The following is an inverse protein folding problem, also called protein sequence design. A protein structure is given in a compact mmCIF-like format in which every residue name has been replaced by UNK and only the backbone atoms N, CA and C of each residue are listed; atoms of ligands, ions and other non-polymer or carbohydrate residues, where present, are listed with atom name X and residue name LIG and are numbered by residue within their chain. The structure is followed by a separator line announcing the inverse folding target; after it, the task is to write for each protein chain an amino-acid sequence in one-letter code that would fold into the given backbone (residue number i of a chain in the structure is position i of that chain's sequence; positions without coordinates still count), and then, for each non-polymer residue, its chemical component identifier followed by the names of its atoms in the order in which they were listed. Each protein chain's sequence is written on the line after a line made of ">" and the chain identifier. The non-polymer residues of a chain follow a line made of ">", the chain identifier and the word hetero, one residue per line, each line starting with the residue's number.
data_IF_470194520438
#
_entry.id   IF_470194520438
#
_cell.length_a   1.000
_cell.length_b   1.000
_cell.length_c   1.000
_cell.angle_alpha   90.00
_cell.angle_beta   90.00
_cell.angle_gamma   90.00
#
_symmetry.space_group_name_H-M   'P 1'
#
loop_
_entity.id
_entity.type
_entity.pdbx_description
1 polymer ?
#
# COMPACT_ATOMS: atom_id res chain seq x y z
N UNK A 1 -2.22 8.82 -15.27
CA UNK A 1 -2.07 10.17 -14.22
C UNK A 1 -1.43 9.51 -13.01
N UNK A 2 -0.27 10.06 -12.58
CA UNK A 2 0.11 10.13 -11.26
C UNK A 2 -1.02 10.75 -10.17
N UNK A 3 -0.89 10.22 -9.32
CA UNK A 3 -1.94 10.75 -7.97
C UNK A 3 -1.47 10.34 -6.91
N UNK A 4 -0.96 11.47 -5.93
CA UNK A 4 -1.02 10.78 -4.65
C UNK A 4 -1.99 9.87 -4.00
N UNK A 5 -2.24 8.67 -3.26
CA UNK A 5 -3.27 8.06 -2.53
C UNK A 5 -4.38 8.30 -1.77
N UNK A 6 -3.96 9.12 -1.23
CA UNK A 6 -4.84 10.17 -0.40
C UNK A 6 -6.14 10.83 -1.32
N UNK A 7 -5.71 10.94 -2.85
CA UNK A 7 -6.37 12.32 -3.58
C UNK A 7 -7.29 10.61 -4.41
N UNK A 8 -7.00 9.87 -4.42
CA UNK A 8 -7.52 8.57 -5.10
C UNK A 8 -8.83 8.93 -4.33
N UNK A 9 -10.23 8.40 -5.26
CA UNK A 9 -11.62 7.90 -4.98
C UNK A 9 -11.52 6.65 -4.34
N UNK A 10 -12.99 6.45 -3.88
CA UNK A 10 -13.06 5.29 -2.96
C UNK A 10 -13.02 3.85 -3.73
N UNK A 11 -12.97 4.12 -5.13
CA UNK A 11 -12.64 2.53 -5.66
C UNK A 11 -11.59 2.52 -6.47
N UNK A 12 -10.83 3.56 -6.41
CA UNK A 12 -9.80 3.57 -7.02
C UNK A 12 -8.59 3.12 -5.58
N UNK A 13 -8.91 3.71 -4.21
CA UNK A 13 -8.22 3.01 -2.98
C UNK A 13 -8.35 1.74 -3.01
N UNK A 14 -9.28 1.35 -3.20
CA UNK A 14 -10.25 -0.53 -3.37
C UNK A 14 -9.29 -1.15 -4.20
N UNK A 15 -8.98 -0.55 -5.34
CA UNK A 15 -8.21 -1.58 -6.20
C UNK A 15 -6.76 -1.16 -5.92
N UNK A 16 -5.88 -0.61 -5.24
CA UNK A 16 -4.58 -0.30 -5.00
C UNK A 16 -4.49 -0.90 -3.45
N UNK A 17 -5.54 -0.86 -2.78
CA UNK A 17 -5.77 -2.35 -2.08
C UNK A 17 -5.50 -3.60 -1.90
N UNK A 18 -6.45 -3.78 -2.73
CA UNK A 18 -6.73 -5.21 -3.10
C UNK A 18 -5.20 -5.44 -3.79
N UNK A 19 -4.62 -5.16 -5.02
CA UNK A 19 -3.58 -5.32 -5.82
C UNK A 19 -2.04 -6.09 -4.44
N UNK A 20 -2.26 -4.49 -3.63
CA UNK A 20 -0.99 -4.52 -2.74
C UNK A 20 -1.08 -5.49 -1.57
N UNK A 21 -2.42 -5.96 -1.14
CA UNK A 21 -2.68 -6.85 0.30
C UNK A 21 -2.49 -8.62 -1.00
N UNK A 22 -2.84 -8.37 -2.31
CA UNK A 22 -2.03 -9.89 -2.98
C UNK A 22 -0.74 -10.44 -3.15
N UNK A 23 -0.24 -8.85 -3.40
CA UNK A 23 0.87 -8.88 -3.63
C UNK A 23 2.07 -8.96 -2.24
N UNK A 24 1.82 -8.33 -1.51
CA UNK A 24 2.97 -8.22 -0.21
C UNK A 24 2.29 -9.34 0.85
N UNK A 25 1.06 -10.45 0.39
CA UNK A 25 0.40 -11.00 1.32
C UNK A 25 0.02 -10.67 3.13
N UNK A 26 0.21 -9.07 3.27
CA UNK A 26 0.10 -8.63 4.28
C UNK A 26 -1.59 -8.53 4.98
N UNK A 27 -1.84 -8.72 6.07
CA UNK A 27 -3.36 -8.27 6.65
C UNK A 27 -3.85 -6.83 6.08
N UNK A 28 -4.59 -6.88 5.79
CA UNK A 28 -5.07 -5.22 4.95
C UNK A 28 -5.30 -4.47 6.10
N UNK A 29 -5.47 -4.18 7.39
CA UNK A 29 -4.71 -3.59 8.61
C UNK A 29 -3.95 -2.57 8.27
N UNK A 30 -2.92 -3.93 8.27
CA UNK A 30 -1.37 -3.43 7.91
C UNK A 30 -1.12 -2.46 6.39
N UNK A 31 -1.36 -2.92 5.74
CA UNK A 31 -1.70 -2.51 4.28
C UNK A 31 -1.92 -0.95 4.17
N UNK A 32 -3.27 -0.96 4.95
CA UNK A 32 -4.02 0.40 5.32
C UNK A 32 -3.55 1.36 5.92
N UNK A 33 -2.71 1.18 7.07
CA UNK A 33 -2.15 2.18 7.78
C UNK A 33 -1.09 2.36 7.17
N UNK A 34 -0.01 0.90 6.58
CA UNK A 34 1.23 1.86 6.04
C UNK A 34 1.30 2.59 4.74
N UNK A 35 0.02 2.14 3.59
CA UNK A 35 -0.33 3.47 2.83
C UNK A 35 -1.21 4.77 3.23
N UNK A 36 -1.71 4.80 4.30
CA UNK A 36 -2.47 5.85 4.68
C UNK A 36 -0.66 7.18 5.36
N UNK A 37 0.01 6.01 5.83
CA UNK A 37 1.67 6.94 6.23
C UNK A 37 2.04 7.36 5.29
N UNK A 38 2.42 6.05 4.43
CA UNK A 38 3.82 6.32 3.38
C UNK A 38 2.88 7.15 2.23
N UNK A 39 1.54 7.41 1.90
CA UNK A 39 0.98 8.43 1.09
C UNK A 39 1.82 8.12 -0.40
N UNK A 40 1.67 7.11 -0.72
CA UNK A 40 2.81 7.05 -2.14
C UNK A 40 1.75 7.67 -3.62
N UNK A 41 2.83 7.80 -4.23
CA UNK A 41 2.60 8.41 -5.50
C UNK A 41 2.45 6.84 -6.61
N UNK A 42 1.17 7.04 -7.27
CA UNK A 42 0.38 5.69 -7.63
C UNK A 42 -0.23 6.10 -9.14
N UNK A 43 0.42 5.40 -10.19
CA UNK A 43 -0.82 5.53 -11.32
C UNK A 43 -1.76 4.11 -11.43
N UNK A 44 -2.55 4.78 -12.05
CA UNK A 44 -3.89 3.83 -12.18
C UNK A 44 -3.71 3.94 -14.15
N UNK A 45 -3.92 3.06 -14.70
CA UNK A 45 -4.19 2.89 -15.95
C UNK A 45 -5.21 1.22 -16.13
N UNK A 46 -6.39 2.07 -16.49
CA UNK A 46 -7.53 0.38 -16.35
C UNK A 46 -7.89 -0.08 -15.20
N UNK A 47 -7.28 -1.01 -14.97
CA UNK A 47 -6.98 -1.48 -13.58
C UNK A 47 -5.77 -2.06 -13.03
N UNK A 48 -4.77 -1.78 -13.72
CA UNK A 48 -3.53 -1.79 -12.84
C UNK A 48 -3.24 -0.54 -12.22
N UNK A 49 -1.99 -1.08 -10.82
CA UNK A 49 -1.99 -0.10 -9.78
C UNK A 49 -0.53 -0.11 -10.70
N UNK A 50 0.23 0.99 -11.13
CA UNK A 50 1.63 0.90 -11.13
C UNK A 50 2.27 1.55 -10.15
N UNK A 51 3.55 1.28 -9.12
CA UNK A 51 3.96 1.77 -8.22
C UNK A 51 5.56 2.00 -8.43
N UNK A 52 5.93 2.99 -8.29
CA UNK A 52 7.61 3.18 -8.37
C UNK A 52 8.14 1.95 -7.75
N UNK A 53 9.41 1.39 -8.28
CA UNK A 53 9.95 0.06 -7.79
C UNK A 53 10.11 0.42 -5.81
N UNK A 54 10.87 1.54 -6.40
CA UNK A 54 12.10 2.13 -5.07
C UNK A 54 10.54 2.51 -4.10
N UNK A 55 9.03 2.87 -4.28
CA UNK A 55 7.87 3.14 -3.28
C UNK A 55 7.62 1.84 -3.00
N UNK A 56 7.57 0.87 -3.72
CA UNK A 56 7.05 -0.15 -3.57
C UNK A 56 7.89 -1.06 -2.36
N UNK A 57 9.12 -1.00 -2.34
CA UNK A 57 10.14 -1.46 -1.78
C UNK A 57 10.03 -0.76 -0.27
N UNK A 58 9.71 0.54 -0.08
CA UNK A 58 9.64 1.14 1.22
C UNK A 58 8.29 0.78 1.66
N UNK A 59 7.41 0.69 0.81
CA UNK A 59 6.27 -0.18 1.49
C UNK A 59 6.25 -1.56 1.95
N UNK A 60 7.00 -2.87 1.54
CA UNK A 60 7.37 -3.39 1.86
C UNK A 60 8.49 -3.60 3.26
N UNK A 61 9.05 -2.47 3.60
CA UNK A 61 10.13 -2.67 4.47
C UNK A 61 9.03 -1.91 5.17
N UNK A 62 8.04 -0.64 5.49
CA UNK A 62 7.40 -0.50 6.36
C UNK A 62 6.26 -1.36 7.25
N UNK A 63 5.67 -2.53 6.46
CA UNK A 63 4.95 -3.65 6.25
C UNK A 63 5.61 -5.10 7.34
N UNK A 64 6.57 -4.65 6.67
CA UNK A 64 7.69 -6.07 7.59
C UNK A 64 7.88 -5.36 9.26
N UNK A 65 7.78 -3.87 9.77
CA UNK A 65 8.35 -2.84 10.97
C UNK A 65 7.25 -3.20 11.40
N UNK A 66 5.54 -3.09 10.50
CA UNK A 66 4.64 -2.83 11.45
C UNK A 66 4.35 -4.52 12.12
N UNK A 67 4.29 -5.49 10.85
CA UNK A 67 4.24 -6.69 11.46
C UNK A 67 5.28 -7.13 12.75
N UNK A 68 6.46 -6.97 12.69
CA UNK A 68 7.64 -7.02 13.65
C UNK A 68 6.87 -6.16 14.95
N UNK A 69 7.02 -4.92 14.67
CA UNK A 69 5.97 -4.79 16.48
C UNK A 69 4.54 -5.40 16.97
N UNK A 70 3.57 -5.64 15.97
CA UNK A 70 2.70 -6.58 16.58
C UNK A 70 3.38 -7.63 16.96
N UNK A 71 3.92 -8.24 16.59
CA UNK A 71 4.89 -9.70 16.97
C UNK A 71 5.44 -9.45 18.76
N UNK A 72 6.27 -8.55 18.50
CA UNK A 72 6.52 -8.39 20.03
C UNK A 72 5.70 -7.80 21.11
N UNK A 73 4.08 -7.51 20.68
CA UNK A 73 3.45 -6.86 21.72
C UNK A 73 2.65 -8.34 22.30
N UNK A 74 2.88 -9.28 21.92
CA UNK A 74 2.41 -10.77 22.49
C UNK A 74 3.56 -11.17 23.31
#
# INVERSE_FOLDING_TARGET
>A
MFMHYDQLCSTQKALVHRKLIARTKAPREVVYKVLALINPKVKIIDQDVLIMYYMMSKIEQRILEELRMKNEEY
#
